data_IF_972377126809
#
_entry.id   IF_972377126809
#
_cell.length_a   1.000
_cell.length_b   1.000
_cell.length_c   1.000
_cell.angle_alpha   90.00
_cell.angle_beta   90.00
_cell.angle_gamma   90.00
#
_symmetry.space_group_name_H-M   'P 1'
#
loop_
_entity.id
_entity.type
_entity.pdbx_description
1 polymer ?
#
# COMPACT_ATOMS: atom_id res chain seq x y z
N UNK A 1 1.26 -14.22 1.01
CA UNK A 1 2.07 -12.39 0.85
C UNK A 1 2.31 -12.20 1.96
N UNK A 2 3.87 -11.77 1.55
CA UNK A 2 4.91 -10.94 2.88
C UNK A 2 4.87 -9.53 2.55
N UNK A 3 4.99 -8.80 3.26
CA UNK A 3 4.83 -7.03 3.55
C UNK A 3 6.27 -7.19 4.37
N UNK A 4 6.99 -5.94 3.90
CA UNK A 4 7.69 -5.54 4.83
C UNK A 4 7.85 -3.98 4.57
N UNK A 5 7.24 -3.18 5.92
CA UNK A 5 6.96 -1.82 6.07
C UNK A 5 7.90 -0.84 6.56
N UNK A 6 8.43 0.34 6.60
CA UNK A 6 9.02 1.21 7.08
C UNK A 6 7.90 2.51 6.99
N UNK A 7 8.49 3.01 8.96
CA UNK A 7 7.96 4.34 9.32
C UNK A 7 8.90 5.30 9.33
N UNK A 8 9.50 5.95 7.79
CA UNK A 8 10.61 7.31 7.69
C UNK A 8 10.35 8.39 9.25
N UNK A 9 9.36 8.76 9.50
CA UNK A 9 8.38 10.16 9.75
C UNK A 9 7.27 9.93 10.59
N UNK A 10 7.05 9.10 12.80
CA UNK A 10 6.41 8.84 12.94
C UNK A 10 5.09 9.87 13.66
N UNK A 11 4.26 10.27 12.27
CA UNK A 11 3.80 11.02 12.01
C UNK A 11 2.14 10.88 12.70
N UNK A 12 1.63 11.56 14.06
CA UNK A 12 -0.27 11.80 14.70
C UNK A 12 -1.03 11.20 13.57
N UNK A 13 -1.62 10.48 13.31
CA UNK A 13 -2.81 10.09 12.66
C UNK A 13 -2.45 9.29 11.08
N UNK A 14 -1.40 9.14 11.21
CA UNK A 14 -0.91 8.16 9.71
C UNK A 14 -1.68 6.80 9.87
N UNK A 15 -1.62 6.12 11.21
CA UNK A 15 -1.91 4.66 10.71
C UNK A 15 -3.85 4.34 11.02
N UNK A 16 -4.29 5.34 11.33
CA UNK A 16 -5.81 5.67 10.92
C UNK A 16 -5.87 6.27 9.41
N UNK A 17 -5.24 7.37 9.09
CA UNK A 17 -5.33 7.12 7.57
C UNK A 17 -5.17 5.93 6.35
N UNK A 18 -3.47 5.14 7.04
CA UNK A 18 -3.54 4.17 6.09
C UNK A 18 -4.78 3.10 6.66
N UNK A 19 -5.35 2.73 7.69
CA UNK A 19 -6.56 1.41 7.67
C UNK A 19 -7.38 1.66 6.60
N UNK A 20 -7.75 3.33 6.90
CA UNK A 20 -9.01 3.77 6.18
C UNK A 20 -8.74 3.62 4.66
N UNK A 21 -7.38 3.43 3.92
CA UNK A 21 -6.53 3.65 2.25
C UNK A 21 -6.87 2.01 2.17
N UNK A 22 -6.58 0.81 3.60
CA UNK A 22 -7.06 -0.65 3.11
C UNK A 22 -8.47 -0.93 2.90
N UNK A 23 -9.36 -0.21 3.57
CA UNK A 23 -10.70 -0.40 3.27
C UNK A 23 -11.16 -0.55 2.18
N UNK A 24 -10.72 0.56 1.48
CA UNK A 24 -10.87 1.17 -0.12
C UNK A 24 -10.48 0.16 -1.33
N UNK A 25 -10.21 -1.55 -1.07
CA UNK A 25 -9.76 -1.86 -2.03
C UNK A 25 -10.35 -1.98 -3.06
N UNK A 26 -9.53 -2.26 -4.42
CA UNK A 26 -10.31 -2.58 -5.26
C UNK A 26 -10.47 -3.75 -5.52
N UNK A 27 -11.95 -4.50 -6.37
CA UNK A 27 -12.08 -5.95 -6.27
C UNK A 27 -11.38 -6.71 -7.51
N UNK A 28 -10.89 -5.58 -8.48
CA UNK A 28 -10.21 -5.76 -9.58
C UNK A 28 -8.75 -5.78 -9.48
N UNK A 29 -7.94 -5.55 -8.30
CA UNK A 29 -7.00 -5.68 -7.71
C UNK A 29 -6.31 -5.75 -6.68
N UNK A 30 -7.23 -6.74 -5.80
CA UNK A 30 -7.31 -7.29 -3.62
C UNK A 30 -5.92 -7.21 -3.18
N UNK A 31 -4.63 -6.55 -3.60
CA UNK A 31 -3.73 -6.86 -3.00
C UNK A 31 -3.35 -5.61 -1.72
N UNK A 32 -3.72 -4.25 -1.94
CA UNK A 32 -4.09 -3.37 -0.71
C UNK A 32 -5.51 -2.07 -0.96
N UNK A 33 -5.02 -1.06 -0.27
CA UNK A 33 -6.14 -0.41 -1.20
C UNK A 33 -6.08 0.51 -2.19
N UNK A 34 -6.81 1.71 -2.63
CA UNK A 34 -6.44 1.75 -4.04
C UNK A 34 -5.25 2.42 -4.96
N UNK A 35 -5.35 2.79 -5.72
CA UNK A 35 -4.45 3.12 -6.27
C UNK A 35 -3.75 4.27 -5.96
N UNK A 36 -4.68 5.40 -5.82
CA UNK A 36 -4.15 6.67 -5.05
C UNK A 36 -5.46 7.06 -3.57
N UNK A 37 -4.84 7.48 -2.67
CA UNK A 37 -6.48 8.14 -2.27
C UNK A 37 -5.40 9.75 -1.59
N UNK A 38 -6.42 10.87 -1.30
CA UNK A 38 -5.79 11.69 -0.22
C UNK A 38 -6.66 12.20 0.59
N UNK A 39 -6.54 12.95 1.51
CA UNK A 39 -7.13 13.78 2.59
C UNK A 39 -6.41 14.93 2.54
N UNK A 40 -6.44 15.57 3.60
CA UNK A 40 -5.94 17.32 3.93
C UNK A 40 -4.96 17.39 3.96
N UNK A 41 -4.44 15.91 4.91
CA UNK A 41 -2.82 16.06 5.62
C UNK A 41 -1.92 15.14 4.67
N UNK A 42 -2.75 13.68 4.09
CA UNK A 42 -2.24 12.95 3.73
C UNK A 42 -2.29 12.36 2.47
N UNK A 43 -1.13 11.85 1.54
CA UNK A 43 -0.89 11.28 0.52
C UNK A 43 -1.02 10.18 0.29
N UNK A 44 -1.80 8.56 -0.12
CA UNK A 44 -1.22 7.63 0.07
C UNK A 44 -1.26 7.41 -1.61
N UNK A 45 -0.38 6.55 -2.14
CA UNK A 45 0.01 5.87 -3.63
C UNK A 45 0.41 4.35 -3.26
N UNK A 46 -0.73 3.28 -4.04
CA UNK A 46 -0.12 2.20 -4.45
C UNK A 46 0.16 1.36 -5.39
N UNK A 47 1.03 0.95 -5.49
CA UNK A 47 1.41 0.40 -7.38
C UNK A 47 1.78 -1.01 -7.07
N UNK A 48 1.24 -1.56 -8.41
CA UNK A 48 1.64 -2.70 -8.15
C UNK A 48 1.73 -3.18 -9.79
N UNK A 49 2.34 -4.74 -9.53
CA UNK A 49 2.69 -5.60 -11.31
C UNK A 49 1.99 -6.89 -10.77
N UNK A 50 1.59 -7.19 -12.14
CA UNK A 50 1.42 -8.72 -12.57
C UNK A 50 -0.40 -8.95 -11.32
N UNK A 51 -0.92 -10.29 -11.76
CA UNK A 51 -2.32 -10.35 -10.99
C UNK A 51 -2.25 -11.36 -9.60
N UNK A 52 -3.29 -12.09 -9.33
CA UNK A 52 -3.33 -12.81 -7.88
C UNK A 52 -2.43 -14.34 -7.79
N UNK A 53 -2.11 -14.66 -9.12
CA UNK A 53 -0.92 -15.82 -9.30
C UNK A 53 0.03 -15.16 -8.87
N UNK A 54 0.94 -14.14 -9.15
CA UNK A 54 2.22 -13.89 -8.88
C UNK A 54 1.93 -12.08 -9.07
N UNK A 55 2.36 -11.48 -7.76
CA UNK A 55 2.29 -9.71 -7.93
C UNK A 55 3.21 -9.54 -7.10
N UNK A 56 3.61 -7.81 -7.34
CA UNK A 56 4.47 -7.27 -6.34
C UNK A 56 4.12 -5.96 -6.19
N UNK A 57 4.20 -5.43 -5.40
CA UNK A 57 3.60 -4.22 -4.86
C UNK A 57 4.42 -3.24 -3.81
N UNK A 58 4.50 -1.97 -4.26
CA UNK A 58 4.75 -1.08 -3.42
C UNK A 58 3.86 0.30 -2.74
N UNK A 59 3.58 0.26 -1.64
CA UNK A 59 2.81 1.68 -1.19
C UNK A 59 3.83 2.53 -0.55
N UNK A 60 3.49 3.62 -0.50
CA UNK A 60 3.96 5.17 0.37
C UNK A 60 2.90 5.79 0.66
N UNK A 61 2.88 6.42 1.80
CA UNK A 61 2.10 7.56 2.40
C UNK A 61 3.25 8.66 2.43
N UNK A 62 2.64 9.76 2.16
CA UNK A 62 3.20 11.46 1.85
C UNK A 62 2.42 12.60 2.87
N UNK A 63 3.34 13.04 3.46
CA UNK A 63 2.54 14.37 3.85
C UNK A 63 3.51 15.60 3.96
N UNK A 64 2.69 16.93 2.57
CA UNK A 64 3.80 17.87 2.57
C UNK A 64 4.79 17.12 1.40
N UNK A 65 4.36 16.31 0.54
CA UNK A 65 5.55 15.52 -0.72
C UNK A 65 6.41 14.89 0.20
N UNK A 66 6.52 14.89 1.05
CA UNK A 66 7.57 13.77 2.54
C UNK A 66 7.09 12.95 2.71
N UNK A 67 7.87 11.82 1.96
CA UNK A 67 7.68 9.98 2.16
C UNK A 67 7.51 10.14 3.95
N UNK A 68 6.69 9.35 4.59
CA UNK A 68 6.69 9.10 5.55
C UNK A 68 6.12 7.99 6.23
N UNK A 69 5.59 7.11 5.27
CA UNK A 69 5.63 5.57 5.51
C UNK A 69 5.93 5.44 3.97
N UNK A 70 6.48 3.80 4.03
CA UNK A 70 6.71 3.10 2.92
C UNK A 70 6.97 1.60 2.78
N UNK A 71 6.33 0.83 1.67
CA UNK A 71 6.06 -0.47 2.34
C UNK A 71 6.05 -1.83 0.61
N UNK A 72 6.93 -2.43 1.05
CA UNK A 72 6.89 -3.46 -0.31
C UNK A 72 6.32 -4.68 0.34
N UNK A 73 5.67 -5.01 -1.05
CA UNK A 73 4.99 -6.30 -0.94
C UNK A 73 4.65 -7.40 -1.94
N UNK A 74 4.72 -8.49 -1.62
CA UNK A 74 4.76 -9.25 -2.75
C UNK A 74 3.66 -10.79 -2.49
N UNK A 75 3.39 -11.76 -3.71
CA UNK A 75 2.68 -12.69 -3.23
C UNK A 75 1.96 -13.23 -4.30
N UNK A 76 1.16 -14.60 -4.43
CA UNK A 76 1.10 -15.62 -5.73
C UNK A 76 0.76 -17.02 -5.20
N UNK A 77 0.51 -17.51 -6.15
CA UNK A 77 0.05 -18.85 -6.21
C UNK A 77 1.74 -19.92 -6.53
N UNK A 78 1.32 -20.96 -5.71
CA UNK A 78 2.80 -21.41 -5.21
C UNK A 78 1.90 -23.06 -6.64
N UNK A 79 3.23 -22.62 -7.39
CA UNK A 79 3.09 -23.39 -8.98
C UNK A 79 4.07 -24.65 -8.53
N UNK A 80 4.20 -25.86 -9.19
CA UNK A 80 5.12 -26.84 -9.14
C UNK A 80 3.97 -27.69 -10.22
N UNK A 81 5.15 -28.35 -10.95
CA UNK A 81 5.18 -29.10 -11.85
C UNK A 81 5.05 -30.64 -11.77
#
# INVERSE_FOLDING_TARGET
MNYFGYTHDPVPGFPAFLNACLREVDETAPFRGPANRSDTRFEYQCNWSGDISRFSGEERILQQEKTIFSLSFHGGVIQYA
#
